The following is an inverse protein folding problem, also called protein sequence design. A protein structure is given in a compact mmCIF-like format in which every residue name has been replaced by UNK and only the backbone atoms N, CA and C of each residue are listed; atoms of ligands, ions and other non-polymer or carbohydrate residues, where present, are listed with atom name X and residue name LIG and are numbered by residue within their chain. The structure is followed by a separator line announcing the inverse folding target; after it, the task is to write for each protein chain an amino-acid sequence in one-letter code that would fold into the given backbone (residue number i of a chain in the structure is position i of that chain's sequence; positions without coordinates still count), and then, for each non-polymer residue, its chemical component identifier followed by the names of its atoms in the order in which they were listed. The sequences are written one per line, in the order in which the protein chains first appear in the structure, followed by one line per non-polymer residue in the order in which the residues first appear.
data_IF_243720700813
#
_entry.id   IF_243720700813
#
_cell.length_a   1.000
_cell.length_b   1.000
_cell.length_c   1.000
_cell.angle_alpha   90.00
_cell.angle_beta   90.00
_cell.angle_gamma   90.00
#
_symmetry.space_group_name_H-M   'P 1'
#
loop_
_entity.id
_entity.type
_entity.pdbx_description
1 polymer ?
#
# COMPACT_ATOMS: atom_id res chain seq x y z
N UNK A 1 -12.97 -24.45 24.19
CA UNK A 1 -13.66 -24.41 23.62
C UNK A 1 -13.64 -22.67 23.40
N UNK A 2 -13.63 -21.97 24.47
CA UNK A 2 -13.91 -20.19 24.62
C UNK A 2 -12.48 -19.66 23.53
N UNK A 3 -11.85 -20.21 23.59
CA UNK A 3 -10.39 -19.43 22.60
C UNK A 3 -10.12 -19.95 21.42
N UNK A 4 -10.83 -20.42 20.57
CA UNK A 4 -11.36 -21.07 18.65
C UNK A 4 -12.13 -19.96 18.63
N UNK A 5 -12.72 -19.08 18.90
CA UNK A 5 -13.90 -18.03 18.84
C UNK A 5 -13.42 -16.61 18.43
N UNK A 6 -12.78 -16.71 19.74
CA UNK A 6 -11.77 -15.38 19.95
C UNK A 6 -10.60 -15.11 18.89
N UNK A 7 -10.25 -16.44 18.30
CA UNK A 7 -9.16 -16.10 17.46
C UNK A 7 -9.85 -16.40 16.27
N UNK A 8 -10.89 -16.62 15.39
CA UNK A 8 -11.51 -16.43 14.44
C UNK A 8 -12.20 -15.09 14.14
N UNK A 9 -12.45 -14.83 15.11
CA UNK A 9 -12.72 -13.40 15.35
C UNK A 9 -12.05 -11.95 15.15
N UNK A 10 -10.63 -12.44 15.72
CA UNK A 10 -9.46 -11.47 15.65
C UNK A 10 -8.92 -11.65 14.04
N UNK A 11 -9.09 -13.06 13.54
CA UNK A 11 -8.44 -12.85 12.09
C UNK A 11 -9.25 -12.44 11.17
N UNK A 12 -10.86 -12.57 11.14
CA UNK A 12 -11.57 -11.35 10.64
C UNK A 12 -11.78 -9.94 10.39
N UNK A 13 -11.14 -9.61 11.55
CA UNK A 13 -10.96 -8.08 11.94
C UNK A 13 -9.62 -7.88 11.00
N UNK A 14 -8.66 -8.93 11.09
CA UNK A 14 -7.14 -8.55 10.48
C UNK A 14 -7.45 -8.50 9.31
N UNK A 15 -8.34 -9.29 8.18
CA UNK A 15 -8.86 -9.26 7.15
C UNK A 15 -9.46 -8.10 6.70
N UNK A 16 -10.71 -7.84 7.51
CA UNK A 16 -11.35 -6.88 7.67
C UNK A 16 -10.96 -5.54 7.17
N UNK A 17 -9.43 -5.12 7.93
CA UNK A 17 -8.64 -3.98 8.53
C UNK A 17 -7.86 -3.99 6.48
N UNK A 18 -7.30 -5.23 6.50
CA UNK A 18 -6.12 -5.24 5.26
C UNK A 18 -7.13 -4.87 3.88
N UNK A 19 -8.49 -5.59 3.77
CA UNK A 19 -9.79 -4.98 2.49
C UNK A 19 -9.84 -3.71 2.71
N UNK A 20 -9.97 -2.80 3.88
CA UNK A 20 -10.34 -1.50 3.90
C UNK A 20 -9.02 -0.40 3.27
N UNK A 21 -8.02 -0.88 3.53
CA UNK A 21 -6.37 -0.44 3.03
C UNK A 21 -6.58 -0.43 1.22
N UNK A 22 -6.80 -1.67 0.93
CA UNK A 22 -7.10 -2.33 -0.53
C UNK A 22 -8.32 -1.38 -1.17
N UNK A 23 -9.02 -1.10 -0.54
CA UNK A 23 -10.76 -0.38 -1.11
C UNK A 23 -10.17 0.79 -1.24
N UNK A 24 -9.66 1.95 -0.12
CA UNK A 24 -8.96 2.90 -0.22
C UNK A 24 -8.35 3.50 -1.38
N UNK A 25 -6.83 2.13 -1.43
CA UNK A 25 -6.68 2.64 -2.95
C UNK A 25 -7.16 2.71 -4.06
N UNK A 26 -7.84 1.81 -4.52
CA UNK A 26 -8.14 1.36 -5.75
C UNK A 26 -9.42 2.91 -5.83
N UNK A 27 -10.41 2.63 -4.48
CA UNK A 27 -10.86 4.35 -4.91
C UNK A 27 -10.27 5.60 -5.48
N UNK A 28 -8.97 5.75 -5.06
CA UNK A 28 -8.37 7.32 -5.44
C UNK A 28 -8.08 6.43 -7.31
N UNK A 29 -8.18 5.29 -7.59
CA UNK A 29 -7.94 5.08 -9.08
C UNK A 29 -9.35 4.78 -10.10
N UNK A 30 -10.62 4.76 -9.38
CA UNK A 30 -12.07 5.21 -10.01
C UNK A 30 -12.28 6.70 -10.73
N UNK A 31 -11.37 7.53 -11.02
CA UNK A 31 -11.53 9.06 -10.69
C UNK A 31 -10.52 9.51 -12.38
N UNK A 32 -9.91 8.25 -12.52
CA UNK A 32 -9.01 8.60 -13.39
C UNK A 32 -9.46 8.01 -15.08
N UNK A 33 -9.22 9.38 -16.31
CA UNK A 33 -9.58 9.37 -17.55
C UNK A 33 -8.72 8.19 -18.47
N UNK A 34 -7.78 7.39 -17.91
CA UNK A 34 -6.83 6.31 -18.32
C UNK A 34 -6.97 5.80 -17.83
N UNK A 35 -6.63 4.21 -18.14
CA UNK A 35 -5.56 3.01 -17.44
C UNK A 35 -4.48 3.48 -16.85
N UNK A 36 -3.83 3.70 -17.68
CA UNK A 36 -1.95 4.25 -17.65
C UNK A 36 -2.16 5.34 -16.28
N UNK A 37 -2.87 6.22 -16.44
CA UNK A 37 -2.99 7.10 -15.45
C UNK A 37 -3.37 6.70 -14.08
N UNK A 38 -4.44 6.15 -14.03
CA UNK A 38 -4.53 5.08 -12.61
C UNK A 38 -3.49 4.09 -12.05
N UNK A 39 -2.90 3.52 -13.20
CA UNK A 39 -2.09 2.17 -12.66
C UNK A 39 -0.70 3.05 -12.09
N UNK A 40 -0.09 3.79 -12.87
CA UNK A 40 0.97 5.06 -12.85
C UNK A 40 0.56 5.75 -11.46
N UNK A 41 -0.41 6.12 -10.86
CA UNK A 41 -0.80 6.59 -9.66
C UNK A 41 -1.09 5.35 -8.27
N UNK A 42 -1.47 4.35 -8.65
CA UNK A 42 -1.09 2.94 -7.64
C UNK A 42 -0.03 2.99 -7.51
N UNK A 43 0.99 2.78 -8.36
CA UNK A 43 2.28 2.09 -8.50
C UNK A 43 3.37 3.16 -7.43
N UNK A 44 2.63 4.68 -8.19
CA UNK A 44 3.35 5.54 -6.97
C UNK A 44 2.91 5.90 -5.84
N UNK A 45 2.16 5.64 -5.58
CA UNK A 45 1.50 5.43 -3.90
C UNK A 45 2.32 4.23 -3.21
N UNK A 46 2.36 3.22 -4.03
CA UNK A 46 2.77 2.41 -3.27
C UNK A 46 4.20 2.40 -3.27
N UNK A 47 4.93 2.30 -4.43
CA UNK A 47 6.02 2.91 -3.96
C UNK A 47 6.32 3.70 -2.82
N UNK A 48 5.50 4.82 -3.12
CA UNK A 48 5.68 6.32 -1.96
C UNK A 48 5.66 5.04 -0.47
N UNK A 49 4.63 4.20 0.05
CA UNK A 49 4.61 3.43 1.44
C UNK A 49 5.42 2.48 1.12
N UNK A 50 6.03 2.05 0.57
CA UNK A 50 7.78 1.16 0.66
C UNK A 50 8.42 2.20 1.36
N UNK A 51 9.03 2.85 0.86
CA UNK A 51 10.26 3.94 0.66
C UNK A 51 10.10 4.52 1.89
N UNK A 52 8.77 5.08 3.26
CA UNK A 52 8.81 4.88 4.34
C UNK A 52 8.43 4.06 5.08
N UNK A 53 8.88 2.80 4.43
CA UNK A 53 8.53 1.62 5.26
C UNK A 53 10.06 1.22 5.41
N UNK A 54 10.57 1.73 5.14
CA UNK A 54 12.35 0.91 4.28
C UNK A 54 12.40 -0.79 3.88
N UNK A 55 11.32 -0.58 3.22
CA UNK A 55 10.75 -2.22 2.42
C UNK A 55 11.70 -2.35 1.40
N UNK A 56 12.66 -0.94 0.83
CA UNK A 56 13.13 -0.97 -0.58
C UNK A 56 14.56 -0.67 -0.24
N UNK A 57 15.26 -1.36 -0.64
CA UNK A 57 17.21 -0.87 -0.26
C UNK A 57 17.31 -0.33 -1.30
N UNK A 58 17.52 0.99 -1.34
CA UNK A 58 17.90 2.08 -2.43
C UNK A 58 18.48 2.96 -1.86
N UNK A 59 20.17 3.55 -2.39
CA UNK A 59 20.31 4.74 -1.25
C UNK A 59 19.58 6.30 -1.83
N UNK A 60 20.20 6.57 -0.26
CA UNK A 60 19.26 7.86 0.19
C UNK A 60 19.13 8.04 1.69
N UNK A 61 19.25 9.15 2.30
CA UNK A 61 18.77 9.46 3.84
C UNK A 61 17.56 9.76 3.83
N UNK A 62 16.96 10.36 3.01
CA UNK A 62 15.19 10.74 3.05
C UNK A 62 14.46 10.08 1.99
N UNK A 63 13.01 9.79 1.98
CA UNK A 63 12.68 8.87 1.18
C UNK A 63 11.96 9.86 0.10
N UNK A 64 12.31 10.75 -0.61
CA UNK A 64 12.12 11.68 -1.55
C UNK A 64 14.17 11.65 -2.28
N UNK A 65 14.77 11.31 -1.66
CA UNK A 65 16.43 11.00 -2.16
C UNK A 65 16.23 9.50 -3.17
N UNK A 66 15.46 8.66 -2.18
CA UNK A 66 15.18 7.33 -2.40
C UNK A 66 14.55 7.06 -3.50
N UNK A 67 13.42 7.81 -3.61
CA UNK A 67 12.15 7.89 -4.96
C UNK A 67 13.22 8.39 -6.40
N UNK A 68 14.15 9.55 -5.89
CA UNK A 68 14.94 9.45 -7.35
C UNK A 68 16.04 8.91 -7.69
N UNK A 69 16.46 8.58 -6.60
CA UNK A 69 17.81 6.83 -7.03
C UNK A 69 16.81 6.41 -7.64
N UNK A 70 15.59 5.96 -8.21
CA UNK A 70 14.95 4.82 -8.81
C UNK A 70 14.63 5.51 -9.95
N UNK A 71 14.89 6.25 -10.52
CA UNK A 71 14.12 7.24 -11.66
C UNK A 71 15.54 7.26 -12.95
N UNK A 72 16.38 6.37 -12.70
CA UNK A 72 17.09 5.84 -13.75
C UNK A 72 16.77 5.58 -14.76
#
# INVERSE_FOLDING_TARGET
MANIGLINAYLNDIVGQSHRWVKQKTRQALGWKSTEGALASLHGREMWTMLKQDQIDVEGKTAFERFYALAV
#
